data_IF_451685359362
#
_entry.id   IF_451685359362
#
_cell.length_a   1.000
_cell.length_b   1.000
_cell.length_c   1.000
_cell.angle_alpha   90.00
_cell.angle_beta   90.00
_cell.angle_gamma   90.00
#
_symmetry.space_group_name_H-M   'P 1'
#
loop_
_entity.id
_entity.type
_entity.pdbx_description
1 polymer ?
#
# COMPACT_ATOMS: atom_id res chain seq x y z
N UNK A 1 17.70 -8.61 -22.86
CA UNK A 1 16.23 -8.93 -23.71
C UNK A 1 15.90 -7.36 -23.31
N UNK A 2 15.72 -6.25 -24.51
CA UNK A 2 15.18 -5.32 -23.90
C UNK A 2 13.71 -5.46 -23.31
N UNK A 3 13.63 -4.33 -22.24
CA UNK A 3 12.73 -3.89 -21.69
C UNK A 3 11.58 -3.78 -22.29
N UNK A 4 10.64 -4.28 -22.07
CA UNK A 4 9.34 -4.61 -22.94
C UNK A 4 7.65 -4.21 -21.94
N UNK A 5 6.45 -3.41 -22.74
CA UNK A 5 5.56 -3.08 -21.64
C UNK A 5 4.88 -4.43 -22.06
N UNK A 6 3.99 -4.77 -20.95
CA UNK A 6 3.03 -5.55 -21.18
C UNK A 6 1.57 -5.45 -21.89
N UNK A 7 0.85 -6.27 -22.58
CA UNK A 7 0.15 -5.02 -23.65
C UNK A 7 -1.29 -6.49 -23.19
N UNK A 8 -1.11 -7.65 -22.85
CA UNK A 8 -2.41 -8.76 -22.76
C UNK A 8 -1.18 -10.22 -21.95
N UNK A 9 -2.08 -10.54 -21.72
CA UNK A 9 -2.17 -11.62 -21.18
C UNK A 9 -2.38 -13.01 -21.85
N UNK A 10 -1.99 -14.38 -21.13
CA UNK A 10 -2.26 -15.92 -22.90
C UNK A 10 -3.83 -15.59 -23.77
N UNK A 11 -3.53 -15.52 -24.88
CA UNK A 11 -4.07 -15.64 -25.45
C UNK A 11 -5.34 -16.57 -25.50
N UNK A 12 -4.74 -17.97 -24.94
CA UNK A 12 -5.45 -19.01 -24.82
C UNK A 12 -5.97 -19.42 -23.49
N UNK A 13 -6.35 -18.13 -22.50
CA UNK A 13 -6.80 -18.64 -21.54
C UNK A 13 -8.33 -17.09 -21.16
N UNK A 14 -9.41 -18.21 -20.94
CA UNK A 14 -10.40 -17.19 -20.81
C UNK A 14 -10.29 -15.74 -20.26
N UNK A 15 -9.48 -15.41 -19.96
CA UNK A 15 -9.49 -13.82 -19.07
C UNK A 15 -9.48 -13.02 -19.69
N UNK A 16 -9.78 -11.53 -19.15
CA UNK A 16 -9.83 -10.35 -19.43
C UNK A 16 -9.67 -8.99 -17.90
N UNK A 17 -8.74 -8.51 -18.09
CA UNK A 17 -8.40 -7.52 -16.84
C UNK A 17 -9.27 -6.09 -17.50
N UNK A 18 -10.06 -5.33 -16.33
CA UNK A 18 -10.53 -4.39 -16.34
C UNK A 18 -9.70 -3.13 -15.52
N UNK A 19 -9.07 -2.26 -15.77
CA UNK A 19 -7.61 -1.25 -14.89
C UNK A 19 -8.62 0.09 -15.06
N UNK A 20 -8.42 0.69 -14.21
CA UNK A 20 -8.35 2.02 -13.35
C UNK A 20 -7.34 3.05 -13.30
N UNK A 21 -7.25 3.83 -14.32
CA UNK A 21 -5.98 5.09 -13.96
C UNK A 21 -6.33 6.07 -13.20
N UNK A 22 -5.99 6.59 -12.28
CA UNK A 22 -6.23 8.37 -11.66
C UNK A 22 -5.03 8.79 -11.09
N UNK A 23 -5.55 10.07 -10.77
CA UNK A 23 -5.07 11.03 -9.38
C UNK A 23 -4.71 12.30 -9.69
N UNK A 24 -4.86 13.19 -8.64
CA UNK A 24 -5.09 13.17 -7.12
C UNK A 24 -6.41 13.79 -6.56
N UNK A 25 -7.54 13.40 -7.55
CA UNK A 25 -8.76 14.23 -7.59
C UNK A 25 -9.42 13.22 -6.34
N UNK A 26 -10.65 13.78 -5.92
CA UNK A 26 -11.71 12.84 -5.03
C UNK A 26 -12.50 12.09 -6.05
N UNK A 27 -12.04 10.87 -6.42
CA UNK A 27 -13.01 9.80 -6.66
C UNK A 27 -13.80 9.14 -5.76
N UNK A 28 -15.54 9.05 -6.66
CA UNK A 28 -16.42 8.40 -6.32
C UNK A 28 -16.69 6.75 -6.31
N UNK A 29 -15.01 6.44 -5.92
CA UNK A 29 -14.37 5.01 -6.31
C UNK A 29 -15.51 3.90 -5.88
N UNK A 30 -16.68 4.30 -4.95
CA UNK A 30 -17.52 2.97 -4.52
C UNK A 30 -18.40 3.02 -5.49
N UNK A 31 -18.61 3.86 -6.81
CA UNK A 31 -19.47 3.74 -7.77
C UNK A 31 -18.25 2.64 -8.75
N UNK A 32 -17.57 2.12 -9.16
CA UNK A 32 -16.89 1.41 -9.55
C UNK A 32 -16.60 -0.23 -8.69
N UNK A 33 -16.36 0.04 -7.34
CA UNK A 33 -16.19 -1.23 -6.26
C UNK A 33 -17.59 -1.81 -6.31
N UNK A 34 -18.71 -1.02 -6.35
CA UNK A 34 -19.69 -1.95 -6.03
C UNK A 34 -20.38 -2.68 -7.42
N UNK A 35 -19.89 -2.09 -8.51
CA UNK A 35 -20.09 -2.70 -9.78
C UNK A 35 -19.43 -3.91 -10.07
N UNK A 36 -18.55 -4.13 -9.59
CA UNK A 36 -17.11 -5.08 -9.77
C UNK A 36 -17.59 -6.11 -8.75
N UNK A 37 -17.93 -5.77 -8.04
CA UNK A 37 -18.39 -6.61 -6.74
C UNK A 37 -19.57 -7.48 -7.12
N UNK A 38 -21.05 -6.96 -7.58
CA UNK A 38 -21.62 -7.09 -8.59
C UNK A 38 -21.57 -7.95 -9.10
N UNK A 39 -20.76 -7.98 -10.22
CA UNK A 39 -20.62 -9.00 -11.58
C UNK A 39 -19.28 -9.68 -10.66
N UNK A 40 -19.07 -9.97 -9.63
CA UNK A 40 -18.13 -11.17 -9.52
C UNK A 40 -16.79 -11.25 -9.87
N UNK A 41 -15.84 -9.42 -10.02
CA UNK A 41 -15.02 -9.52 -10.97
C UNK A 41 -14.02 -8.44 -10.52
N UNK A 42 -12.54 -8.63 -10.62
CA UNK A 42 -11.85 -8.27 -10.03
C UNK A 42 -11.34 -6.88 -10.85
N UNK A 43 -11.17 -5.82 -10.51
CA UNK A 43 -10.05 -4.48 -11.14
C UNK A 43 -8.72 -4.60 -11.01
N UNK A 44 -8.40 -4.08 -11.39
CA UNK A 44 -6.93 -3.03 -11.25
C UNK A 44 -7.02 -2.09 -11.07
N UNK A 45 -6.40 -1.21 -10.13
CA UNK A 45 -6.28 0.84 -9.90
C UNK A 45 -5.36 0.66 -10.03
N UNK A 46 -4.35 1.67 -11.36
CA UNK A 46 -3.21 2.12 -11.40
C UNK A 46 -3.93 4.05 -10.50
N UNK A 47 -3.26 3.70 -9.17
CA UNK A 47 -3.42 5.06 -8.62
C UNK A 47 -2.03 5.98 -8.12
N UNK A 48 -1.84 7.23 -8.31
CA UNK A 48 -0.97 7.94 -7.90
C UNK A 48 -0.32 7.55 -6.56
N UNK A 49 0.84 8.35 -6.14
CA UNK A 49 1.55 7.97 -4.86
C UNK A 49 0.63 9.27 -3.98
N UNK A 50 0.68 10.27 -4.87
CA UNK A 50 -0.36 11.20 -3.91
C UNK A 50 -1.82 11.06 -3.86
N UNK A 51 -2.07 10.58 -4.45
CA UNK A 51 -3.73 10.18 -4.69
C UNK A 51 -3.84 9.00 -2.55
N UNK A 52 -2.64 8.46 -2.96
CA UNK A 52 -2.72 7.46 -2.13
C UNK A 52 -1.94 8.09 -0.21
N UNK A 53 -1.64 9.65 -0.27
CA UNK A 53 -0.87 9.83 0.49
C UNK A 53 -2.66 10.90 1.17
N UNK A 54 -3.70 11.21 0.40
CA UNK A 54 -4.33 11.53 0.79
C UNK A 54 -5.63 10.69 1.35
N UNK A 55 -5.48 9.71 0.19
CA UNK A 55 -7.34 9.24 0.58
C UNK A 55 -6.34 7.50 0.86
N UNK A 56 -5.09 7.30 1.95
CA UNK A 56 -5.25 5.96 2.76
C UNK A 56 -6.05 5.27 3.18
N UNK A 57 -7.43 5.88 3.14
CA UNK A 57 -8.30 4.76 3.76
C UNK A 57 -8.84 4.09 2.47
N UNK A 58 -8.94 4.91 1.56
CA UNK A 58 -10.03 4.04 0.25
C UNK A 58 -8.32 3.21 -0.39
N UNK A 59 -7.15 3.70 -0.04
CA UNK A 59 -6.84 2.71 -0.95
C UNK A 59 -6.28 1.34 -0.27
N UNK A 60 -6.67 1.23 1.36
CA UNK A 60 -7.00 0.22 1.82
C UNK A 60 -8.53 -0.10 1.56
N UNK A 61 -9.87 0.61 1.19
CA UNK A 61 -10.52 -0.08 0.54
C UNK A 61 -10.65 -0.89 -0.41
N UNK A 62 -9.91 -0.80 -1.24
CA UNK A 62 -9.67 -1.25 -2.61
C UNK A 62 -8.90 -2.33 -2.21
N UNK A 63 -8.41 -2.71 -1.24
CA UNK A 63 -7.41 -3.86 -0.88
C UNK A 63 -8.44 -5.58 -0.37
N UNK A 64 -9.42 -4.59 0.60
CA UNK A 64 -10.29 -5.11 1.66
C UNK A 64 -11.45 -5.76 0.78
N UNK A 65 -11.59 -5.24 -0.61
CA UNK A 65 -12.69 -5.52 -1.71
C UNK A 65 -11.84 -6.71 -2.71
N UNK A 66 -10.68 -7.15 -2.28
CA UNK A 66 -10.62 -7.66 -3.35
C UNK A 66 -9.87 -7.70 -4.44
N UNK A 67 -9.68 -6.38 -4.62
CA UNK A 67 -9.22 -5.77 -5.84
C UNK A 67 -7.62 -5.74 -5.73
N UNK A 68 -7.13 -5.50 -6.67
CA UNK A 68 -5.62 -4.34 -6.88
C UNK A 68 -5.55 -3.31 -6.91
N UNK A 69 -4.43 -2.69 -5.81
CA UNK A 69 -4.12 -1.41 -6.19
C UNK A 69 -2.42 -1.26 -6.45
N UNK A 70 -2.20 -0.65 -7.66
CA UNK A 70 -0.74 -0.53 -8.65
C UNK A 70 -0.37 0.50 -8.20
N UNK A 71 0.87 0.95 -8.59
CA UNK A 71 1.43 2.44 -9.07
C UNK A 71 1.22 2.79 -10.37
N UNK A 72 0.96 4.38 -10.47
CA UNK A 72 0.66 5.32 -11.43
C UNK A 72 1.71 6.48 -11.09
N UNK A 73 2.77 6.21 -10.58
CA UNK A 73 3.69 7.69 -10.02
C UNK A 73 3.18 8.86 -8.94
N UNK A 74 4.50 9.13 -8.91
CA UNK A 74 3.80 9.99 -7.45
C UNK A 74 2.72 11.32 -8.25
N UNK A 75 3.06 12.09 -8.93
CA UNK A 75 2.87 13.04 -9.41
C UNK A 75 1.84 13.22 -10.82
N UNK A 76 1.53 12.12 -11.19
CA UNK A 76 1.18 11.73 -12.46
C UNK A 76 1.68 12.42 -13.71
N UNK A 77 3.03 12.29 -13.80
CA UNK A 77 4.19 13.31 -14.78
C UNK A 77 4.55 12.55 -16.41
N UNK A 78 4.58 13.05 -16.98
CA UNK A 78 4.81 12.56 -18.50
C UNK A 78 6.10 11.98 -18.39
N UNK A 79 6.27 10.97 -18.39
CA UNK A 79 7.64 10.29 -17.57
C UNK A 79 8.79 10.49 -18.57
N UNK A 80 8.49 10.56 -20.22
CA UNK A 80 8.48 10.76 -21.36
C UNK A 80 9.82 12.07 -21.40
N UNK A 81 9.35 13.13 -20.14
CA UNK A 81 10.27 14.06 -20.39
C UNK A 81 10.87 14.39 -19.69
N UNK A 82 11.00 13.52 -18.58
CA UNK A 82 11.36 13.45 -16.94
C UNK A 82 12.96 13.29 -17.20
N UNK A 83 14.26 13.70 -16.69
CA UNK A 83 15.61 13.05 -16.28
C UNK A 83 15.27 11.97 -15.41
N UNK A 84 16.54 10.74 -15.56
CA UNK A 84 16.33 9.71 -14.71
C UNK A 84 16.24 9.78 -13.47
N UNK A 85 16.97 10.40 -12.78
CA UNK A 85 16.88 11.33 -11.46
C UNK A 85 15.14 11.15 -10.66
N UNK A 86 14.77 12.04 -11.83
CA UNK A 86 13.32 12.26 -10.97
C UNK A 86 12.07 11.33 -11.16
N UNK A 87 12.54 10.31 -12.89
CA UNK A 87 11.84 9.08 -12.73
C UNK A 87 11.92 7.95 -11.90
N UNK A 88 13.49 8.13 -11.02
CA UNK A 88 13.62 7.05 -9.93
C UNK A 88 12.85 7.68 -8.69
N UNK A 89 12.89 8.63 -8.73
CA UNK A 89 12.43 9.34 -7.24
C UNK A 89 10.88 9.55 -7.25
N UNK A 90 10.22 9.58 -8.78
CA UNK A 90 8.31 9.46 -8.66
C UNK A 90 8.23 7.88 -8.02
N UNK A 91 9.22 7.02 -8.90
CA UNK A 91 9.14 5.35 -8.81
C UNK A 91 9.11 5.08 -7.12
N UNK A 92 10.04 5.88 -6.12
CA UNK A 92 10.60 5.03 -4.83
C UNK A 92 9.36 6.23 -3.91
N UNK A 93 8.56 7.25 -4.01
CA UNK A 93 7.98 7.68 -3.72
C UNK A 93 6.46 7.32 -3.58
N UNK A 94 6.61 6.36 -4.86
CA UNK A 94 4.85 5.89 -4.78
C UNK A 94 4.96 5.31 -4.05
N UNK A 95 6.10 4.04 -3.99
CA UNK A 95 6.22 2.74 -3.48
C UNK A 95 6.16 3.03 -1.86
N UNK A 96 6.88 4.19 -1.39
CA UNK A 96 6.21 4.26 0.42
C UNK A 96 5.11 5.34 0.49
N UNK A 97 4.55 6.00 -0.36
CA UNK A 97 3.22 6.16 -0.49
C UNK A 97 2.23 4.70 0.04
N UNK A 98 2.75 3.63 -1.05
CA UNK A 98 1.91 2.83 -1.06
C UNK A 98 1.77 2.15 0.41
N UNK A 99 2.93 2.34 0.93
CA UNK A 99 3.59 0.97 1.77
C UNK A 99 2.95 1.37 2.96
N UNK A 100 2.68 3.12 2.98
CA UNK A 100 2.57 3.89 3.90
C UNK A 100 1.37 4.28 4.39
N UNK A 101 0.51 3.75 3.12
CA UNK A 101 -0.89 3.59 3.12
C UNK A 101 -1.61 2.36 3.38
N UNK A 102 -0.76 1.23 3.05
CA UNK A 102 -1.86 0.09 2.91
C UNK A 102 -1.02 -1.23 4.10
N UNK A 103 0.28 -1.11 4.38
CA UNK A 103 1.13 -1.37 5.39
C UNK A 103 1.65 -2.84 4.64
N UNK A 104 1.52 -2.65 3.30
CA UNK A 104 2.47 -3.69 2.24
C UNK A 104 2.83 -3.50 1.46
N UNK A 105 4.18 -4.00 1.14
CA UNK A 105 4.91 -3.65 0.21
C UNK A 105 4.24 -3.51 -1.31
N UNK A 106 4.86 -2.41 -2.14
CA UNK A 106 4.05 -1.79 -3.28
C UNK A 106 4.79 -2.82 -4.30
N UNK A 107 3.34 -3.54 -5.21
CA UNK A 107 3.44 -4.83 -6.23
C UNK A 107 4.56 -3.46 -7.10
N UNK A 108 5.72 -4.55 -8.06
CA UNK A 108 6.63 -4.30 -8.74
C UNK A 108 5.93 -4.13 -10.56
N UNK A 109 4.89 -3.70 -10.96
CA UNK A 109 4.22 -3.21 -11.80
C UNK A 109 3.53 -1.68 -12.13
N UNK A 110 3.52 -1.22 -12.85
CA UNK A 110 3.01 0.24 -12.97
C UNK A 110 2.03 0.36 -14.60
N UNK A 111 2.00 1.83 -14.21
CA UNK A 111 0.96 1.97 -15.82
C UNK A 111 1.87 3.45 -16.15
N UNK A 112 2.47 3.72 -16.92
CA UNK A 112 2.85 5.34 -17.65
C UNK A 112 1.64 6.23 -17.39
N UNK A 113 1.83 7.66 -16.91
CA UNK A 113 0.35 8.39 -17.26
C UNK A 113 0.70 9.05 -18.67
N UNK A 114 -0.59 8.85 -19.31
CA UNK A 114 -0.50 9.72 -20.53
C UNK A 114 0.14 8.73 -22.17
N UNK A 115 0.22 7.56 -21.04
CA UNK A 115 0.82 6.30 -22.35
C UNK A 115 2.40 6.95 -22.33
N UNK A 116 3.03 7.83 -21.54
CA UNK A 116 4.07 8.47 -21.47
C UNK A 116 5.36 8.29 -21.39
N UNK A 117 6.19 7.79 -21.78
CA UNK A 117 7.81 6.41 -21.88
C UNK A 117 8.16 6.87 -23.44
N UNK A 118 9.66 6.45 -23.42
CA UNK A 118 10.43 6.05 -24.19
C UNK A 118 11.13 4.87 -23.84
N UNK A 119 11.82 4.22 -25.08
CA UNK A 119 12.85 3.15 -24.55
C UNK A 119 13.36 2.86 -23.57
N UNK A 120 14.40 4.10 -23.11
CA UNK A 120 15.00 4.22 -21.84
C UNK A 120 14.28 4.22 -20.91
N UNK A 121 12.87 4.64 -20.62
CA UNK A 121 12.16 4.94 -19.53
C UNK A 121 12.11 3.01 -18.96
N UNK A 122 11.61 2.42 -20.43
CA UNK A 122 11.41 0.95 -19.78
C UNK A 122 12.51 0.41 -19.31
N UNK A 123 13.56 0.44 -19.73
CA UNK A 123 14.92 0.14 -19.71
C UNK A 123 15.37 0.65 -18.05
N UNK A 124 14.97 1.85 -17.78
CA UNK A 124 15.25 2.02 -16.26
C UNK A 124 14.16 1.57 -15.25
N UNK A 125 12.93 1.21 -15.94
CA UNK A 125 11.72 0.50 -15.09
C UNK A 125 12.02 -0.96 -15.01
N UNK A 126 12.69 -1.36 -15.79
CA UNK A 126 13.50 -2.83 -15.83
C UNK A 126 14.44 -3.21 -14.79
N UNK A 127 15.55 -2.27 -14.77
CA UNK A 127 17.06 -2.31 -14.06
C UNK A 127 16.01 -1.84 -12.36
N UNK A 128 15.05 -1.26 -11.98
CA UNK A 128 13.87 -1.40 -11.08
C UNK A 128 13.28 -2.37 -10.34
N UNK A 129 13.35 -3.47 -11.47
CA UNK A 129 12.58 -4.69 -11.27
C UNK A 129 11.13 -4.33 -11.70
N UNK A 130 11.08 -3.26 -12.45
CA UNK A 130 9.55 -3.11 -12.68
C UNK A 130 9.04 -3.62 -13.97
N UNK A 131 7.48 -3.66 -14.31
CA UNK A 131 7.28 -4.37 -15.19
C UNK A 131 6.24 -2.76 -15.68
N UNK A 132 5.90 -2.74 -17.17
CA UNK A 132 4.84 -1.72 -17.12
C UNK A 132 3.59 -2.44 -18.09
N UNK A 133 2.80 -2.10 -17.05
CA UNK A 133 1.53 -2.77 -17.76
C UNK A 133 0.39 -1.82 -18.58
N UNK A 134 0.01 -2.06 -19.76
CA UNK A 134 -0.60 -1.26 -21.06
C UNK A 134 -2.27 -2.08 -21.19
N UNK A 135 -3.15 -1.55 -22.63
CA UNK A 135 -4.08 -2.30 -22.60
C UNK A 135 -5.16 -1.26 -23.73
N UNK A 136 -6.10 -1.91 -24.25
CA UNK A 136 -6.87 -0.78 -24.70
C UNK A 136 -7.28 0.14 -24.14
N UNK A 137 -7.14 1.63 -25.27
CA UNK A 137 -8.05 2.63 -24.88
C UNK A 137 -9.85 2.65 -24.63
N UNK A 138 -10.04 3.05 -23.57
CA UNK A 138 -11.93 2.76 -23.64
C UNK A 138 -12.56 3.58 -23.78
N UNK A 139 -11.49 5.14 -24.25
CA UNK A 139 -11.68 6.87 -24.63
C UNK A 139 -13.21 7.49 -22.94
N UNK A 140 -12.93 6.73 -22.15
CA UNK A 140 -13.84 7.18 -21.15
C UNK A 140 -13.48 8.52 -20.46
N UNK A 141 -11.94 9.13 -20.73
CA UNK A 141 -11.66 10.15 -20.28
C UNK A 141 -12.23 10.98 -21.34
N UNK A 142 -12.69 11.33 -22.44
CA UNK A 142 -13.35 11.77 -23.10
C UNK A 142 -15.06 12.67 -22.70
N UNK A 143 -15.74 12.13 -21.44
CA UNK A 143 -16.39 12.16 -20.63
C UNK A 143 -18.03 11.64 -21.06
N UNK A 144 -17.47 10.55 -22.50
CA UNK A 144 -19.03 10.47 -22.87
C UNK A 144 -19.86 9.59 -22.56
N UNK A 145 -20.90 9.17 -22.88
CA UNK A 145 -21.77 7.76 -22.78
C UNK A 145 -21.25 6.75 -22.58
N UNK A 146 -21.93 5.69 -21.76
CA UNK A 146 -21.57 4.27 -21.95
C UNK A 146 -21.86 3.92 -23.14
N UNK A 147 -22.38 3.69 -24.17
CA UNK A 147 -22.44 3.35 -25.23
C UNK A 147 -21.46 3.31 -25.93
N UNK A 148 -20.73 4.93 -26.05
CA UNK A 148 -19.50 4.98 -26.34
C UNK A 148 -18.44 4.04 -26.59
N UNK A 149 -18.41 3.88 -24.90
CA UNK A 149 -17.36 2.88 -23.90
C UNK A 149 -17.48 1.68 -24.62
N UNK A 150 -18.97 0.94 -24.85
CA UNK A 150 -18.96 -0.32 -24.87
C UNK A 150 -18.77 -0.86 -26.26
N UNK A 151 -19.35 0.24 -27.51
CA UNK A 151 -18.88 0.04 -29.22
C UNK A 151 -17.61 0.09 -29.13
N UNK A 152 -16.57 0.70 -28.21
CA UNK A 152 -14.91 0.72 -28.63
C UNK A 152 -14.24 -0.77 -28.06
N UNK A 153 -14.58 -0.81 -26.65
CA UNK A 153 -14.03 -1.92 -26.00
C UNK A 153 -14.80 -3.49 -26.81
N UNK A 154 -16.52 -3.59 -26.91
CA UNK A 154 -16.70 -5.25 -27.02
C UNK A 154 -16.36 -5.99 -28.18
N UNK A 155 -15.90 -4.85 -29.35
CA UNK A 155 -15.43 -5.74 -30.76
C UNK A 155 -14.27 -6.65 -30.14
N UNK A 156 -13.17 -6.02 -29.73
CA UNK A 156 -11.54 -6.22 -28.95
C UNK A 156 -11.99 -7.13 -28.12
N UNK A 157 -12.73 -7.16 -26.84
CA UNK A 157 -12.89 -8.01 -25.88
C UNK A 157 -13.10 -9.63 -26.18
N UNK A 158 -11.29 -10.10 -26.24
CA UNK A 158 -11.30 -11.39 -25.58
C UNK A 158 -9.91 -11.53 -24.67
N UNK A 159 -9.94 -13.61 -25.36
CA UNK A 159 -8.89 -13.74 -24.37
C UNK A 159 -7.68 -12.74 -24.23
N UNK A 160 -7.21 -12.82 -23.02
CA UNK A 160 -5.82 -12.08 -22.16
C UNK A 160 -5.91 -10.44 -22.68
N UNK A 161 -7.01 -10.03 -22.49
CA UNK A 161 -7.05 -8.21 -23.07
C UNK A 161 -6.94 -8.01 -21.61
N UNK A 162 -6.73 -6.38 -21.92
CA UNK A 162 -6.45 -5.09 -21.06
C UNK A 162 -7.06 -4.53 -21.27
N UNK A 163 -8.41 -3.92 -20.47
CA UNK A 163 -8.86 -2.48 -20.68
C UNK A 163 -8.34 -1.52 -19.86
N UNK A 164 -8.50 -0.09 -20.40
CA UNK A 164 -7.55 0.95 -20.01
C UNK A 164 -9.09 1.65 -19.75
N UNK A 165 -9.96 2.19 -18.36
CA UNK A 165 -10.53 2.97 -17.95
C UNK A 165 -9.85 4.12 -16.86
N UNK A 166 -10.82 4.51 -16.58
CA UNK A 166 -10.53 5.91 -15.90
C UNK A 166 -11.95 5.75 -14.72
N UNK A 167 -11.44 5.93 -13.24
CA UNK A 167 -12.38 5.66 -11.92
C UNK A 167 -12.36 7.20 -11.15
N UNK A 168 -12.36 8.47 -12.28
CA UNK A 168 -12.83 9.67 -11.86
C UNK A 168 -13.91 10.60 -12.46
N UNK A 169 -14.15 11.60 -11.85
CA UNK A 169 -15.47 12.56 -12.04
C UNK A 169 -15.77 12.92 -13.53
N UNK A 170 -14.53 12.77 -14.02
CA UNK A 170 -15.04 12.98 -16.15
C UNK A 170 -15.51 11.85 -16.37
N UNK A 171 -15.28 10.56 -16.56
CA UNK A 171 -15.68 8.81 -16.42
C UNK A 171 -16.82 8.85 -16.26
N UNK A 172 -18.05 9.32 -16.24
CA UNK A 172 -19.25 9.27 -15.56
C UNK A 172 -20.01 8.12 -16.16
N UNK A 173 -19.61 8.01 -17.79
CA UNK A 173 -20.14 6.88 -18.28
C UNK A 173 -19.47 5.38 -18.44
N UNK A 174 -18.75 5.37 -17.12
CA UNK A 174 -17.65 4.18 -16.88
C UNK A 174 -18.29 3.31 -15.96
N UNK A 175 -18.67 3.55 -15.00
CA UNK A 175 -19.71 2.66 -14.09
C UNK A 175 -20.65 1.50 -14.82
N UNK A 176 -21.41 2.59 -15.66
CA UNK A 176 -22.43 1.51 -16.57
C UNK A 176 -21.69 1.01 -17.29
N UNK A 177 -20.79 1.21 -18.27
CA UNK A 177 -20.09 0.54 -19.70
C UNK A 177 -19.23 -0.37 -18.76
N UNK A 178 -18.66 -0.34 -17.92
CA UNK A 178 -18.18 -1.88 -16.89
C UNK A 178 -18.97 -2.78 -16.73
N UNK A 179 -20.22 -2.37 -16.05
CA UNK A 179 -21.07 -3.37 -16.12
C UNK A 179 -21.20 -4.33 -16.64
N UNK A 180 -22.00 -3.51 -18.21
CA UNK A 180 -22.07 -4.34 -19.28
C UNK A 180 -21.50 -4.99 -20.11
N UNK A 181 -20.24 -4.44 -20.12
CA UNK A 181 -18.81 -5.29 -20.77
C UNK A 181 -18.43 -6.17 -19.97
N UNK A 182 -18.64 -6.31 -18.38
CA UNK A 182 -18.51 -7.83 -17.87
C UNK A 182 -19.54 -8.49 -18.22
N UNK A 183 -20.63 -8.18 -18.05
CA UNK A 183 -21.36 -9.16 -18.10
C UNK A 183 -21.82 -10.03 -19.58
N UNK A 184 -20.93 -8.98 -20.68
CA UNK A 184 -20.44 -9.78 -21.95
C UNK A 184 -19.55 -10.17 -22.40
N UNK A 185 -18.43 -9.95 -21.27
CA UNK A 185 -17.47 -11.30 -21.16
C UNK A 185 -17.52 -12.13 -20.53
N UNK A 186 -18.51 -12.45 -19.56
CA UNK A 186 -19.10 -13.65 -19.08
C UNK A 186 -19.55 -14.08 -20.13
N UNK A 187 -20.52 -13.82 -21.00
CA UNK A 187 -21.68 -14.40 -22.02
C UNK A 187 -20.43 -15.02 -23.22
N UNK A 188 -18.66 -14.45 -23.40
CA UNK A 188 -18.14 -14.97 -24.23
C UNK A 188 -17.22 -16.24 -23.58
N UNK A 189 -17.85 -16.23 -22.00
CA UNK A 189 -16.97 -17.30 -21.32
C UNK A 189 -15.54 -17.16 -20.58
N UNK A 190 -15.58 -15.41 -20.81
CA UNK A 190 -13.88 -14.98 -20.09
C UNK A 190 -14.50 -14.89 -18.61
N UNK A 191 -13.75 -14.74 -17.62
CA UNK A 191 -13.57 -14.01 -16.47
C UNK A 191 -12.76 -12.98 -16.00
N UNK A 192 -13.66 -12.07 -15.66
CA UNK A 192 -12.76 -10.63 -15.48
C UNK A 192 -11.78 -10.80 -14.22
N UNK A 193 -10.65 -10.34 -14.21
CA UNK A 193 -9.56 -10.73 -13.12
C UNK A 193 -8.60 -9.74 -13.11
N UNK A 194 -7.64 -9.30 -12.20
CA UNK A 194 -6.80 -8.29 -11.66
C UNK A 194 -5.42 -8.94 -12.29
N UNK A 195 -4.52 -8.03 -12.55
CA UNK A 195 -2.81 -7.88 -13.57
C UNK A 195 -2.55 -8.83 -12.71
N UNK A 196 -2.16 -9.24 -11.84
CA UNK A 196 -1.43 -10.35 -10.85
C UNK A 196 -2.09 -11.68 -11.68
N UNK A 197 -2.81 -11.91 -11.92
CA UNK A 197 -3.26 -13.45 -12.72
C UNK A 197 -3.40 -13.02 -14.23
N UNK A 198 -3.25 -12.08 -14.85
CA UNK A 198 -2.97 -11.91 -16.04
C UNK A 198 -1.62 -12.14 -16.24
N UNK A 199 -0.76 -11.46 -15.34
CA UNK A 199 0.82 -11.80 -15.47
C UNK A 199 1.24 -12.91 -15.21
N UNK A 200 0.63 -13.95 -14.07
CA UNK A 200 0.73 -15.43 -13.99
C UNK A 200 0.56 -16.10 -15.37
N UNK A 201 -0.79 -15.94 -15.81
CA UNK A 201 -0.96 -16.46 -17.45
C UNK A 201 -0.06 -16.53 -18.43
N UNK A 202 1.10 -15.08 -18.52
CA UNK A 202 2.33 -15.81 -19.01
C UNK A 202 3.30 -15.79 -18.94
N UNK A 203 3.08 -16.86 -17.08
CA UNK A 203 4.17 -17.15 -16.70
C UNK A 203 5.47 -16.19 -15.62
N UNK A 204 4.75 -14.54 -15.64
CA UNK A 204 5.49 -13.86 -14.77
C UNK A 204 5.01 -13.94 -13.06
N UNK A 205 5.47 -13.85 -12.51
CA UNK A 205 5.13 -13.72 -11.26
C UNK A 205 5.34 -12.16 -10.75
N UNK A 206 4.32 -11.85 -10.37
CA UNK A 206 3.85 -10.43 -9.43
C UNK A 206 5.40 -10.12 -8.51
N UNK A 207 6.72 -9.24 -8.64
CA UNK A 207 7.57 -8.78 -7.72
C UNK A 207 7.00 -8.16 -6.19
N UNK A 208 7.08 -7.65 -5.35
CA UNK A 208 6.95 -6.34 -4.57
C UNK A 208 8.42 -5.76 -4.24
N UNK A 209 7.97 -4.45 -3.53
CA UNK A 209 9.48 -3.76 -3.15
C UNK A 209 9.06 -3.34 -1.68
N UNK A 210 9.29 -4.00 -0.76
CA UNK A 210 9.30 -3.51 0.90
C UNK A 210 10.62 -2.58 0.86
N UNK A 211 9.94 -1.73 1.85
CA UNK A 211 11.06 -0.80 2.29
C UNK A 211 10.91 -0.84 3.95
N UNK A 212 12.15 -0.18 3.97
CA UNK A 212 12.87 0.31 5.79
C UNK A 212 13.03 1.30 6.33
N UNK A 213 12.87 1.76 7.41
CA UNK A 213 13.70 2.84 7.99
C UNK A 213 14.55 2.64 9.08
N UNK A 214 15.63 2.04 8.94
CA UNK A 214 16.51 2.19 9.86
C UNK A 214 17.24 3.39 10.34
N UNK A 215 17.50 3.51 12.00
CA UNK A 215 17.15 4.92 12.86
C UNK A 215 18.88 4.56 13.87
N UNK A 216 19.84 4.98 13.46
CA UNK A 216 21.18 4.72 14.57
C UNK A 216 20.64 5.03 15.99
N UNK A 217 20.74 4.36 16.76
CA UNK A 217 20.51 4.65 19.12
C UNK A 217 21.52 5.92 18.87
N UNK A 218 20.81 7.13 19.35
CA UNK A 218 22.03 7.75 19.49
C UNK A 218 22.70 7.54 21.03
N UNK A 219 23.54 8.68 21.18
CA UNK A 219 24.54 8.85 21.90
C UNK A 219 23.82 8.84 23.74
N UNK A 220 23.08 10.05 23.44
CA UNK A 220 21.97 10.88 24.44
C UNK A 220 20.60 11.16 23.61
N UNK A 221 19.79 10.55 24.52
CA UNK A 221 18.47 11.35 24.82
C UNK A 221 17.94 12.61 25.04
N UNK A 222 17.17 13.36 23.98
CA UNK A 222 17.17 14.53 24.20
C UNK A 222 16.22 14.64 25.13
N UNK A 223 15.06 13.97 25.62
CA UNK A 223 14.31 14.13 26.55
C UNK A 223 14.02 12.53 27.65
N UNK A 224 13.49 12.24 28.69
CA UNK A 224 13.50 11.06 29.23
C UNK A 224 11.83 10.22 28.61
N UNK A 225 11.71 9.41 28.72
CA UNK A 225 10.87 8.20 28.41
C UNK A 225 9.55 8.86 29.22
N UNK A 226 8.48 9.22 28.64
CA UNK A 226 6.67 9.76 29.25
C UNK A 226 6.50 7.71 29.57
N UNK A 227 6.05 7.56 30.75
CA UNK A 227 5.04 6.79 31.18
C UNK A 227 4.90 5.30 30.60
N UNK A 228 6.07 4.97 29.96
CA UNK A 228 5.69 3.32 28.92
C UNK A 228 6.21 2.25 30.11
N UNK A 229 5.16 1.68 30.02
CA UNK A 229 4.78 0.06 31.05
C UNK A 229 4.97 -0.80 30.52
N UNK A 230 6.08 -1.91 30.65
CA UNK A 230 5.66 -3.17 30.01
C UNK A 230 4.20 -3.78 30.35
N UNK A 231 3.69 -4.92 29.31
CA UNK A 231 2.03 -5.40 29.32
C UNK A 231 2.35 -6.00 30.60
N UNK A 232 1.86 -6.28 32.14
CA UNK A 232 1.88 -7.35 32.66
C UNK A 232 1.19 -8.12 33.06
N UNK A 233 -0.07 -8.45 32.70
CA UNK A 233 -1.18 -9.54 32.32
C UNK A 233 -2.34 -9.69 31.70
N UNK A 234 -2.93 -10.66 31.84
CA UNK A 234 -4.45 -10.44 30.60
C UNK A 234 -5.36 -10.01 30.80
N UNK A 235 -5.40 -9.02 32.30
CA UNK A 235 -6.43 -8.30 32.11
C UNK A 235 -5.96 -6.67 31.53
N UNK A 236 -4.48 -5.89 31.63
CA UNK A 236 -4.00 -4.88 31.03
C UNK A 236 -4.32 -5.31 29.57
N UNK A 237 -4.08 -6.34 28.73
CA UNK A 237 -4.58 -6.45 27.30
C UNK A 237 -6.05 -6.56 26.91
N UNK A 238 -6.98 -7.15 27.81
CA UNK A 238 -8.34 -7.15 27.71
C UNK A 238 -8.38 -5.41 27.73
N UNK A 239 -8.37 -4.87 28.65
CA UNK A 239 -8.20 -3.28 28.88
C UNK A 239 -7.61 -2.44 27.35
N UNK A 240 -6.70 -3.01 27.26
CA UNK A 240 -5.88 -2.74 25.79
C UNK A 240 -6.48 -3.06 24.76
N UNK A 241 -7.04 -3.87 24.48
CA UNK A 241 -8.10 -4.47 23.17
C UNK A 241 -9.17 -2.99 23.29
N UNK A 242 -9.80 -3.29 24.28
CA UNK A 242 -11.25 -2.75 24.62
C UNK A 242 -10.90 -0.92 23.84
N UNK A 243 -9.62 0.05 24.75
CA UNK A 243 -9.69 0.73 24.70
C UNK A 243 -9.22 1.01 23.01
N UNK A 244 -8.27 0.56 22.16
CA UNK A 244 -7.64 0.44 21.10
C UNK A 244 -8.96 0.14 20.05
N UNK A 245 -10.37 -0.33 20.11
CA UNK A 245 -11.02 -0.59 19.44
C UNK A 245 -12.04 1.02 19.23
N UNK A 246 -11.75 1.97 19.90
CA UNK A 246 -12.14 3.22 20.57
C UNK A 246 -11.42 3.93 20.02
N UNK A 247 -9.98 4.08 19.50
CA UNK A 247 -9.39 5.11 19.19
C UNK A 247 -9.19 5.27 17.51
N UNK A 248 -10.09 4.10 17.01
CA UNK A 248 -10.80 4.54 15.88
C UNK A 248 -9.46 4.41 15.25
N UNK A 249 -8.20 3.71 15.13
CA UNK A 249 -7.02 3.78 14.25
C UNK A 249 -7.47 3.01 12.64
N UNK A 250 -7.19 3.38 11.52
CA UNK A 250 -7.76 2.88 10.50
C UNK A 250 -7.35 2.18 9.92
N UNK A 251 -5.97 2.02 10.01
CA UNK A 251 -4.56 0.86 9.54
C UNK A 251 -5.38 -0.13 10.12
N UNK A 252 -6.20 -0.70 11.30
CA UNK A 252 -6.42 -2.04 12.22
C UNK A 252 -7.78 -2.25 12.34
N UNK A 253 -8.19 -1.42 12.51
CA UNK A 253 -10.33 -1.68 12.72
C UNK A 253 -10.49 -2.16 11.06
N UNK A 254 -9.76 -1.72 10.28
CA UNK A 254 -10.24 -2.36 8.66
C UNK A 254 -9.86 -3.80 8.61
N UNK A 255 -8.76 -4.61 9.02
CA UNK A 255 -8.13 -5.69 8.97
C UNK A 255 -8.98 -6.75 9.69
N UNK A 256 -9.48 -6.68 11.22
CA UNK A 256 -10.38 -7.09 11.30
C UNK A 256 -12.08 -7.08 12.06
N UNK A 257 -12.75 -7.60 11.90
CA UNK A 257 -14.23 -7.92 11.56
C UNK A 257 -15.13 -7.48 13.18
N UNK A 258 -14.13 -8.11 14.36
CA UNK A 258 -14.47 -7.93 15.60
C UNK A 258 -13.63 -8.19 17.05
N UNK A 259 -13.81 -7.26 18.17
CA UNK A 259 -13.22 -6.99 18.87
C UNK A 259 -12.52 -8.39 19.39
N UNK A 260 -13.24 -9.29 19.17
CA UNK A 260 -12.53 -11.20 19.45
C UNK A 260 -11.17 -11.24 18.24
N UNK A 261 -11.47 -10.73 17.12
CA UNK A 261 -10.31 -11.16 16.46
C UNK A 261 -8.91 -10.38 16.42
N UNK A 262 -9.35 -9.08 17.70
CA UNK A 262 -8.38 -8.13 17.58
C UNK A 262 -7.74 -8.51 18.89
N UNK A 263 -8.72 -8.95 19.85
CA UNK A 263 -7.93 -9.23 20.80
C UNK A 263 -6.71 -10.41 20.88
N UNK A 264 -7.26 -11.80 19.89
CA UNK A 264 -6.77 -13.15 19.50
C UNK A 264 -5.27 -12.30 18.67
N UNK A 265 -5.26 -11.22 17.52
CA UNK A 265 -4.24 -10.68 17.53
C UNK A 265 -3.17 -9.77 18.54
N UNK A 266 -3.51 -9.81 19.73
CA UNK A 266 -2.78 -8.95 20.49
C UNK A 266 -2.29 -9.66 21.39
N UNK A 267 -2.88 -10.86 21.62
CA UNK A 267 -2.58 -12.31 21.93
C UNK A 267 -1.07 -13.01 21.71
N UNK A 268 -1.43 -13.24 19.92
CA UNK A 268 -0.52 -14.22 19.40
C UNK A 268 0.83 -13.33 18.97
N UNK A 269 2.23 -13.53 19.47
CA UNK A 269 2.89 -13.19 19.11
C UNK A 269 3.33 -13.23 17.26
N UNK A 270 4.16 -11.84 17.16
CA UNK A 270 4.15 -11.69 16.15
C UNK A 270 5.67 -12.50 15.70
N UNK A 271 5.52 -12.43 14.38
CA UNK A 271 6.91 -12.59 13.28
C UNK A 271 6.86 -12.33 12.52
N UNK A 272 7.55 -11.47 11.78
CA UNK A 272 7.69 -10.53 10.74
C UNK A 272 9.41 -10.12 10.71
N UNK A 273 9.81 -10.44 9.28
CA UNK A 273 11.04 -10.05 9.02
C UNK A 273 12.60 -11.24 9.60
N UNK A 274 12.06 -12.23 10.20
CA UNK A 274 12.77 -13.18 10.56
C UNK A 274 12.87 -13.37 12.30
N UNK A 275 12.23 -11.71 13.16
CA UNK A 275 12.20 -11.25 13.72
C UNK A 275 10.44 -11.75 14.67
N UNK A 276 11.00 -12.89 15.57
CA UNK A 276 9.86 -12.99 16.90
C UNK A 276 9.77 -12.01 18.01
N UNK A 277 8.34 -11.79 18.12
CA UNK A 277 7.88 -10.20 19.27
C UNK A 277 8.98 -10.85 20.29
N UNK A 278 9.53 -10.17 21.37
CA UNK A 278 9.71 -10.31 22.46
C UNK A 278 8.61 -10.00 23.76
N UNK A 279 7.74 -10.87 24.08
CA UNK A 279 6.23 -10.31 24.98
C UNK A 279 6.65 -9.37 25.94
N UNK A 280 8.07 -9.15 26.46
CA UNK A 280 8.43 -8.34 27.99
C UNK A 280 8.83 -6.98 26.77
N UNK A 281 8.90 -6.77 25.84
CA UNK A 281 8.94 -5.28 25.08
C UNK A 281 7.42 -5.32 24.25
N UNK A 282 6.22 -5.85 24.74
CA UNK A 282 4.93 -4.82 24.50
C UNK A 282 4.66 -4.38 25.68
N UNK A 283 4.93 -3.30 25.37
CA UNK A 283 4.80 -2.14 26.39
C UNK A 283 3.66 -1.43 25.78
N UNK A 284 2.99 -0.58 27.27
CA UNK A 284 2.26 -0.04 26.69
C UNK A 284 2.35 1.67 27.40
N UNK A 285 2.11 3.06 27.17
CA UNK A 285 2.26 3.87 27.45
C UNK A 285 0.64 4.39 28.29
N UNK A 286 0.95 3.81 29.37
CA UNK A 286 -0.24 4.29 30.39
C UNK A 286 -0.38 5.77 31.66
N UNK A 287 -1.31 6.53 31.19
CA UNK A 287 -1.66 7.81 31.93
C UNK A 287 -2.70 7.36 33.18
N UNK A 288 -2.85 6.44 33.89
CA UNK A 288 -3.78 5.99 35.43
C UNK A 288 -4.82 5.31 34.62
N UNK A 289 -4.54 4.40 33.64
CA UNK A 289 -5.86 3.99 33.48
C UNK A 289 -6.48 3.72 31.96
N UNK A 290 -6.09 5.26 31.68
CA UNK A 290 -6.26 5.67 30.09
C UNK A 290 -4.63 4.77 29.64
N UNK A 291 -4.75 4.33 28.50
CA UNK A 291 -3.68 4.19 26.88
C UNK A 291 -3.75 5.49 26.35
N UNK A 292 -3.10 5.40 25.30
CA UNK A 292 -2.37 6.78 24.77
C UNK A 292 -1.53 6.24 23.47
N UNK A 293 -0.91 5.33 23.86
CA UNK A 293 -0.20 4.01 23.00
C UNK A 293 0.26 2.99 22.97
N UNK A 294 0.82 1.75 22.26
CA UNK A 294 1.51 0.41 22.37
C UNK A 294 2.45 0.44 21.57
N UNK A 295 3.11 -0.46 21.72
CA UNK A 295 4.48 -0.99 21.04
C UNK A 295 4.69 -2.33 20.94
N UNK A 296 5.08 -3.25 20.14
CA UNK A 296 5.25 -4.52 20.35
C UNK A 296 6.89 -4.94 19.40
N UNK A 297 7.35 -5.26 19.71
CA UNK A 297 9.18 -5.18 19.49
C UNK A 297 9.75 -6.49 19.70
N UNK A 298 10.71 -6.95 18.93
CA UNK A 298 11.69 -8.18 19.03
C UNK A 298 12.99 -7.30 18.51
N UNK A 299 13.80 -8.04 18.93
CA UNK A 299 15.33 -7.64 18.37
C UNK A 299 15.58 -9.08 17.53
N UNK A 300 16.95 -8.58 17.06
CA UNK A 300 18.16 -9.47 16.58
C UNK A 300 19.58 -9.01 17.17
N UNK A 301 20.59 -9.27 17.02
CA UNK A 301 22.28 -9.22 17.74
C UNK A 301 22.29 -8.19 17.93
N UNK A 302 21.89 -6.74 17.15
CA UNK A 302 22.45 -5.65 17.07
C UNK A 302 21.07 -4.64 16.68
N UNK A 303 19.94 -4.97 16.27
CA UNK A 303 19.05 -4.40 15.80
C UNK A 303 17.43 -4.85 17.02
N UNK A 304 16.87 -3.44 17.26
CA UNK A 304 15.58 -4.02 17.73
C UNK A 304 14.66 -3.57 16.27
N UNK A 305 13.78 -3.94 16.30
CA UNK A 305 12.78 -4.39 15.69
C UNK A 305 11.37 -4.34 15.67
N UNK A 306 10.68 -2.84 15.26
CA UNK A 306 9.31 -2.95 15.30
C UNK A 306 8.45 -3.46 14.95
N UNK A 307 7.52 -3.92 15.33
CA UNK A 307 6.67 -4.75 14.30
C UNK A 307 5.30 -4.46 15.11
N UNK A 308 4.71 -4.01 15.42
CA UNK A 308 3.35 -3.31 15.70
C UNK A 308 3.15 -2.13 16.86
N UNK A 309 2.54 -1.27 16.43
CA UNK A 309 2.70 0.03 17.39
C UNK A 309 1.32 0.77 16.96
N UNK A 310 0.85 1.51 17.95
CA UNK A 310 0.02 2.24 17.89
C UNK A 310 -1.02 3.14 18.63
N UNK A 311 -1.50 4.36 18.36
CA UNK A 311 -1.07 5.72 19.21
C UNK A 311 -2.99 6.27 19.48
N UNK A 312 -3.30 6.52 20.22
CA UNK A 312 -4.51 7.00 20.51
C UNK A 312 -4.97 8.32 19.72
N UNK A 313 -4.20 9.33 19.63
CA UNK A 313 -4.33 10.52 18.36
C UNK A 313 -3.01 9.99 17.52
N UNK A 314 -3.67 10.78 16.13
CA UNK A 314 -2.76 10.60 15.34
C UNK A 314 -1.90 11.63 15.30
N UNK A 315 -1.42 11.71 15.93
CA UNK A 315 -0.14 13.65 16.03
C UNK A 315 0.99 12.92 16.00
N UNK A 316 1.64 13.88 15.42
CA UNK A 316 3.44 13.78 14.97
C UNK A 316 3.85 13.68 16.34
N UNK A 317 3.41 13.95 17.39
CA UNK A 317 3.87 13.39 18.85
C UNK A 317 4.41 12.40 19.05
N UNK A 318 2.92 11.79 18.91
CA UNK A 318 3.17 10.03 19.42
C UNK A 318 4.18 9.24 18.49
N UNK A 319 4.52 9.74 17.56
CA UNK A 319 5.78 8.47 16.76
C UNK A 319 7.00 9.66 17.78
N UNK A 320 6.90 10.43 17.75
CA UNK A 320 8.34 10.95 18.99
C UNK A 320 8.68 10.08 20.08
N UNK A 321 7.37 10.02 20.93
CA UNK A 321 7.74 9.23 21.94
C UNK A 321 7.51 7.73 21.98
N UNK A 322 7.19 7.06 20.61
CA UNK A 322 7.46 5.69 20.27
C UNK A 322 9.24 5.94 19.73
N UNK A 323 9.62 6.59 19.07
CA UNK A 323 10.90 6.55 18.76
C UNK A 323 11.89 6.91 20.35
N UNK A 324 11.50 7.56 21.06
CA UNK A 324 12.38 7.49 22.05
C UNK A 324 12.27 6.45 23.19
N UNK A 325 10.79 5.96 23.07
CA UNK A 325 11.09 4.43 23.86
C UNK A 325 11.82 3.49 23.32
N UNK A 326 12.00 3.43 22.05
CA UNK A 326 12.48 2.53 20.72
C UNK A 326 14.41 2.76 21.46
N UNK A 327 14.47 4.12 21.41
CA UNK A 327 16.59 4.11 21.92
C UNK A 327 16.59 3.67 23.28
N UNK A 328 15.58 4.01 24.09
CA UNK A 328 16.03 3.66 25.33
C UNK A 328 15.75 2.75 25.46
N UNK A 329 15.24 1.63 25.22
CA UNK A 329 15.37 0.12 24.87
C UNK A 329 16.21 -0.41 24.16
N UNK A 330 16.50 0.06 23.19
CA UNK A 330 17.52 -0.35 22.33
C UNK A 330 19.23 -0.31 23.03
N UNK A 331 19.13 1.18 23.93
CA UNK A 331 20.27 1.46 24.69
C UNK A 331 20.07 0.36 25.90
N UNK A 332 19.18 0.17 26.44
CA UNK A 332 19.11 -0.70 27.63
C UNK A 332 19.56 -2.00 27.13
N UNK A 333 19.40 -2.64 25.86
CA UNK A 333 19.68 -4.32 25.14
C UNK A 333 21.03 -4.05 25.11
N UNK A 334 21.74 -2.58 24.93
CA UNK A 334 23.12 -2.85 24.14
C UNK A 334 22.91 -3.13 22.74
N UNK A 335 21.63 -2.52 22.00
CA UNK A 335 21.88 -2.50 20.34
C UNK A 335 22.41 -1.22 20.08
N UNK A 336 22.47 -1.15 18.19
CA UNK A 336 23.06 0.12 18.16
C UNK A 336 22.09 0.49 17.33
N UNK A 337 21.00 -0.69 16.51
CA UNK A 337 20.12 -0.06 15.64
C UNK A 337 18.49 -0.43 16.04
N UNK A 338 17.23 0.71 15.14
CA UNK A 338 15.82 0.38 14.96
C UNK A 338 15.81 0.11 13.59
N UNK A 339 14.82 -0.43 13.67
CA UNK A 339 14.30 -0.43 12.02
C UNK A 339 12.22 -0.97 12.45
N UNK A 340 11.80 -0.10 11.23
CA UNK A 340 10.49 -0.06 11.67
C UNK A 340 10.17 -0.19 10.14
N UNK A 341 8.94 -0.81 9.65
CA UNK A 341 8.47 -0.51 8.28
C UNK A 341 7.00 -0.37 8.10
N UNK A 342 6.68 0.54 8.84
CA UNK A 342 5.41 1.03 9.05
C UNK A 342 5.82 2.96 9.24
N UNK A 343 4.94 3.69 8.88
CA UNK A 343 5.15 5.01 8.90
C UNK A 343 6.63 5.81 8.73
N UNK A 344 7.30 5.28 7.27
CA UNK A 344 8.71 5.25 7.17
C UNK A 344 9.01 6.53 6.93
N UNK A 345 8.02 7.34 6.24
CA UNK A 345 8.61 8.93 5.70
C UNK A 345 8.37 9.67 7.17
N UNK A 346 7.31 9.35 8.05
CA UNK A 346 7.22 10.12 9.00
C UNK A 346 8.25 10.13 10.48
N UNK A 347 8.32 8.96 10.40
CA UNK A 347 9.42 8.50 11.24
C UNK A 347 10.77 9.13 11.05
N UNK A 348 11.28 8.65 9.47
CA UNK A 348 12.81 9.58 8.77
C UNK A 348 12.35 11.34 9.17
N UNK A 349 11.41 11.75 9.05
CA UNK A 349 11.28 13.39 9.21
C UNK A 349 11.20 13.53 10.45
N UNK A 350 11.14 12.62 11.55
CA UNK A 350 10.86 13.24 12.93
C UNK A 350 12.02 12.81 13.37
N UNK A 351 12.94 11.80 12.93
CA UNK A 351 14.62 11.45 13.36
C UNK A 351 15.16 13.03 12.48
N UNK A 352 14.85 13.17 11.56
CA UNK A 352 15.88 14.42 11.33
C UNK A 352 15.25 15.72 12.16
N UNK A 353 14.64 15.88 12.37
CA UNK A 353 13.75 16.90 13.44
C UNK A 353 14.62 17.19 14.77
N UNK A 354 14.44 15.61 15.22
CA UNK A 354 15.72 14.83 16.61
C UNK A 354 16.46 15.52 16.36
N UNK A 355 17.67 15.34 15.26
CA UNK A 355 18.63 15.36 14.77
C UNK A 355 19.64 13.90 14.54
N UNK A 356 18.46 12.81 14.97
CA UNK A 356 19.04 11.56 14.55
C UNK A 356 19.65 10.66 13.54
N UNK A 357 20.09 10.55 12.93
CA UNK A 357 20.62 9.67 11.89
C UNK A 357 19.72 8.66 11.39
N UNK A 358 18.80 8.58 10.46
CA UNK A 358 18.37 7.72 9.99
C UNK A 358 18.58 7.63 8.26
N UNK A 359 17.66 6.09 8.07
CA UNK A 359 18.26 5.75 6.08
C UNK A 359 16.70 5.11 5.93
N UNK A 360 15.82 5.56 4.83
CA UNK A 360 15.33 4.54 4.39
C UNK A 360 15.73 3.88 2.94
N UNK A 361 15.78 2.28 3.16
CA UNK A 361 16.31 1.14 2.02
C UNK A 361 14.97 0.63 2.44
N UNK A 362 15.29 -0.38 0.90
CA UNK A 362 14.83 -1.43 0.73
C UNK A 362 15.24 -2.52 1.15
N UNK A 363 13.72 -3.03 1.74
CA UNK A 363 13.94 -4.18 3.13
C UNK A 363 13.98 -5.88 1.96
N UNK A 364 15.15 -6.24 2.15
CA UNK A 364 15.88 -7.14 1.40
C UNK A 364 15.51 -8.67 1.83
#
# INVERSE_FOLDING_TARGET
MSAEAIWQGDVNQAICAFTFDDGPTQLPLELWLDVLEQEDAVGTFFFTGEWMDRYPDKAREILSRGHVLAPHTYHHRRMAQVPKSVFMEQLKLTELAYQDATGLPCPSFMRFPYYSFREGNLDWLAEWGYLDIEGIDSGDWDGGPAEGIIAKVEPQLDNGIIVVMHSNDIAKGTPEALRELIRIAKQKGLRAVGIPEILDSVGIEVGYRPWKITVEVPAELDHPMDNWVPLKDDQVLYELAAQTVEWNIPQYTMQFTSEGEWLEHLETPLEESGVTEDRELFTIQDNYGSYWGYVRAGYTEDTLVLLDYAAKEAQADTLVYLLRWAVETASRLGLTQIEARRDIRRMNEMCRQLGWQSEIKEDQ
#
